data_IF_746326600462
#
_entry.id   IF_746326600462
#
_cell.length_a   1.000
_cell.length_b   1.000
_cell.length_c   1.000
_cell.angle_alpha   90.00
_cell.angle_beta   90.00
_cell.angle_gamma   90.00
#
_symmetry.space_group_name_H-M   'P 1'
#
loop_
_entity.id
_entity.type
_entity.pdbx_description
1 polymer ?
#
# COMPACT_ATOMS: atom_id res chain seq x y z
N UNK A 1 -11.93 3.54 -30.07
CA UNK A 1 -10.98 4.22 -28.92
C UNK A 1 -10.38 3.02 -27.84
N UNK A 2 -8.83 3.14 -28.15
CA UNK A 2 -8.17 1.90 -27.39
C UNK A 2 -8.42 2.26 -25.72
N UNK A 3 -8.00 1.39 -24.79
CA UNK A 3 -7.67 1.87 -23.49
C UNK A 3 -7.02 2.23 -23.18
N UNK A 4 -5.89 2.44 -23.25
CA UNK A 4 -4.86 3.39 -23.80
C UNK A 4 -5.12 5.06 -24.06
N UNK A 5 -6.07 5.11 -24.67
CA UNK A 5 -6.39 6.21 -24.94
C UNK A 5 -7.73 6.46 -24.19
N UNK A 6 -8.86 5.85 -23.64
CA UNK A 6 -10.23 6.33 -22.57
C UNK A 6 -8.78 6.33 -21.14
N UNK A 7 -8.10 5.81 -20.84
CA UNK A 7 -7.54 5.86 -19.72
C UNK A 7 -6.85 6.92 -19.47
N UNK A 8 -5.95 7.55 -20.74
CA UNK A 8 -4.77 8.53 -21.10
C UNK A 8 -6.24 9.70 -20.95
N UNK A 9 -7.43 9.73 -21.50
CA UNK A 9 -8.12 10.83 -21.98
C UNK A 9 -8.68 11.29 -20.08
N UNK A 10 -9.19 9.89 -19.24
CA UNK A 10 -9.19 9.97 -18.09
C UNK A 10 -7.91 10.68 -17.36
N UNK A 11 -7.10 9.80 -17.20
CA UNK A 11 -6.00 10.51 -16.64
C UNK A 11 -5.40 11.86 -17.31
N UNK A 12 -5.86 12.06 -18.62
CA UNK A 12 -5.69 14.09 -18.74
C UNK A 12 -7.02 14.95 -18.36
N UNK A 13 -7.89 14.48 -18.38
CA UNK A 13 -9.26 15.24 -18.11
C UNK A 13 -8.45 14.86 -16.24
N UNK A 14 -8.19 14.14 -15.32
CA UNK A 14 -7.79 14.36 -14.13
C UNK A 14 -6.87 15.06 -13.76
N UNK A 15 -5.91 14.99 -14.92
CA UNK A 15 -4.25 16.08 -14.78
C UNK A 15 -5.22 17.71 -14.87
N UNK A 16 -5.84 18.04 -15.60
CA UNK A 16 -6.29 19.59 -16.12
C UNK A 16 -6.48 19.89 -14.79
N UNK A 17 -7.49 18.73 -14.29
CA UNK A 17 -8.02 19.11 -12.25
C UNK A 17 -7.38 19.57 -11.42
N UNK A 18 -5.99 18.49 -11.55
CA UNK A 18 -4.79 18.43 -10.69
C UNK A 18 -3.91 19.69 -10.50
N UNK A 19 -3.84 20.77 -11.91
CA UNK A 19 -3.37 21.82 -11.95
C UNK A 19 -3.77 22.93 -11.35
N UNK A 20 -4.93 23.06 -10.89
CA UNK A 20 -5.31 24.04 -9.69
C UNK A 20 -4.82 23.95 -8.40
N UNK A 21 -4.25 22.89 -8.10
CA UNK A 21 -3.76 22.41 -6.35
C UNK A 21 -2.28 22.23 -6.59
N UNK A 22 -2.10 23.26 -6.44
CA UNK A 22 -0.68 23.06 -6.52
C UNK A 22 0.09 22.97 -5.03
N UNK A 23 0.74 22.27 -4.99
CA UNK A 23 1.30 21.66 -3.18
C UNK A 23 2.43 22.60 -2.86
N UNK A 24 3.40 23.87 -3.58
CA UNK A 24 3.84 24.93 -2.63
C UNK A 24 3.22 25.37 -2.27
N UNK A 25 1.75 25.63 -2.99
CA UNK A 25 0.59 26.72 -2.37
C UNK A 25 0.20 26.15 -1.45
N UNK A 26 -0.64 24.99 -1.52
CA UNK A 26 -1.06 24.49 -0.40
C UNK A 26 -0.43 24.67 1.27
N UNK A 27 0.76 23.90 0.91
CA UNK A 27 2.19 24.27 1.92
C UNK A 27 2.67 25.36 2.48
N UNK A 28 2.24 26.66 1.72
CA UNK A 28 2.69 27.78 1.95
C UNK A 28 1.14 28.50 2.53
N UNK A 29 0.31 27.96 2.39
CA UNK A 29 -0.82 28.66 2.48
C UNK A 29 -1.21 27.92 3.95
N UNK A 30 -1.08 26.74 4.36
CA UNK A 30 -1.47 26.15 5.50
C UNK A 30 0.14 25.86 6.48
N UNK A 31 0.48 26.66 7.10
CA UNK A 31 1.45 27.06 8.20
C UNK A 31 1.19 25.67 9.24
N UNK A 32 0.37 25.01 9.37
CA UNK A 32 0.53 24.20 10.36
C UNK A 32 0.74 22.95 9.72
N UNK A 33 0.19 22.44 8.50
CA UNK A 33 0.85 21.22 8.40
C UNK A 33 2.16 21.73 7.65
N UNK A 34 2.93 22.57 6.93
CA UNK A 34 4.01 23.31 6.53
C UNK A 34 5.08 22.41 8.03
N UNK A 35 4.77 23.19 8.77
CA UNK A 35 5.02 23.09 10.37
C UNK A 35 5.21 21.58 10.85
N UNK A 36 4.31 20.70 10.54
CA UNK A 36 4.40 19.31 10.88
C UNK A 36 5.23 18.69 10.15
N UNK A 37 5.06 19.35 8.50
CA UNK A 37 5.93 18.39 7.35
C UNK A 37 7.56 18.72 8.18
N UNK A 38 7.87 20.21 8.27
CA UNK A 38 9.60 20.36 8.47
C UNK A 38 9.51 19.52 9.72
N UNK A 39 8.89 19.40 10.79
CA UNK A 39 9.43 18.86 12.15
C UNK A 39 9.59 17.07 11.95
N UNK A 40 8.52 16.57 11.01
CA UNK A 40 8.89 15.40 11.19
C UNK A 40 10.47 14.67 9.97
N UNK A 41 10.41 15.56 8.73
CA UNK A 41 11.82 16.13 7.77
C UNK A 41 13.26 16.04 8.74
N UNK A 42 12.90 16.90 9.87
CA UNK A 42 14.05 17.51 10.91
C UNK A 42 14.52 16.40 11.60
N UNK A 43 13.51 15.24 12.07
CA UNK A 43 13.61 13.96 12.70
C UNK A 43 12.91 13.96 14.17
N UNK A 44 12.33 15.26 14.36
CA UNK A 44 11.34 15.67 15.98
C UNK A 44 10.14 15.07 16.06
N UNK A 45 10.26 13.79 15.93
CA UNK A 45 8.60 13.39 16.14
C UNK A 45 8.46 13.42 16.94
N UNK A 46 8.44 13.91 18.25
CA UNK A 46 8.08 14.24 19.55
C UNK A 46 6.57 15.27 19.45
N UNK A 47 7.33 16.28 18.81
CA UNK A 47 6.99 17.62 18.75
C UNK A 47 5.73 17.59 16.97
N UNK A 48 6.18 16.39 16.03
CA UNK A 48 5.08 16.35 15.40
C UNK A 48 3.77 15.73 16.06
N UNK A 49 3.94 15.06 16.07
CA UNK A 49 3.38 13.76 17.26
C UNK A 49 2.31 14.73 17.84
N UNK A 50 2.70 15.68 18.90
CA UNK A 50 1.72 16.49 19.55
C UNK A 50 0.81 17.18 18.80
N UNK A 51 0.96 17.96 17.81
CA UNK A 51 0.71 18.55 16.22
C UNK A 51 -0.43 18.15 15.70
N UNK A 52 0.31 17.15 15.39
CA UNK A 52 -0.45 16.03 14.68
C UNK A 52 -2.08 15.49 15.07
N UNK A 53 -1.76 15.12 16.48
CA UNK A 53 -2.98 14.47 17.42
C UNK A 53 -3.91 15.96 18.12
N UNK A 54 -3.55 16.85 17.71
CA UNK A 54 -4.60 17.77 17.47
C UNK A 54 -5.18 18.01 16.09
N UNK A 55 -5.21 17.43 14.92
CA UNK A 55 -5.54 17.44 13.77
C UNK A 55 -6.65 15.88 13.93
N UNK A 56 -7.89 16.09 12.97
CA UNK A 56 -8.73 14.97 12.84
C UNK A 56 -7.84 13.99 12.39
N UNK A 57 -8.09 12.35 12.65
CA UNK A 57 -7.72 11.44 12.69
C UNK A 57 -7.42 11.19 10.64
N UNK A 58 -6.35 10.76 10.36
CA UNK A 58 -5.95 10.98 9.06
C UNK A 58 -5.68 12.39 8.27
N UNK A 59 -6.00 13.60 8.97
CA UNK A 59 -6.42 14.97 8.64
C UNK A 59 -4.49 15.05 7.98
N UNK A 60 -3.55 15.25 8.68
CA UNK A 60 -2.26 15.83 8.46
C UNK A 60 -2.01 14.59 7.35
N UNK A 61 -2.08 13.36 7.00
CA UNK A 61 -1.70 12.67 6.06
C UNK A 61 -2.39 12.32 4.82
N UNK A 62 -3.98 12.53 5.09
CA UNK A 62 -4.71 12.31 4.29
C UNK A 62 -5.35 13.75 3.27
N UNK A 63 -4.47 14.60 3.64
CA UNK A 63 -5.08 16.08 4.12
C UNK A 63 -5.88 16.36 2.64
N UNK A 64 -7.47 16.04 2.47
CA UNK A 64 -7.68 16.14 1.02
C UNK A 64 -8.98 17.57 1.44
N UNK A 65 -8.22 18.90 0.80
CA UNK A 65 -9.19 19.63 0.78
C UNK A 65 -8.73 20.21 -1.21
N UNK A 66 -8.76 18.85 -1.74
CA UNK A 66 -9.51 18.42 -3.25
C UNK A 66 -9.07 17.16 -3.08
N UNK A 67 -10.91 17.51 -3.05
CA UNK A 67 -11.32 15.73 -4.53
C UNK A 67 -10.81 15.98 -5.56
N UNK A 68 -11.43 14.34 -5.69
CA UNK A 68 -11.13 13.88 -6.89
C UNK A 68 -9.82 14.17 -7.89
N UNK A 69 -9.19 12.81 -8.28
CA UNK A 69 -8.91 12.76 -9.25
C UNK A 69 -6.98 13.16 -9.74
N UNK A 70 -6.35 12.62 -8.51
CA UNK A 70 -4.85 12.78 -8.86
C UNK A 70 -4.11 11.94 -8.26
N UNK A 71 -4.23 11.06 -9.22
CA UNK A 71 -3.36 9.71 -8.50
C UNK A 71 -2.58 8.85 -9.66
N UNK A 72 -2.31 9.79 -10.91
CA UNK A 72 -2.16 9.06 -12.07
C UNK A 72 -0.94 9.87 -12.39
N UNK A 73 -0.14 10.51 -12.32
CA UNK A 73 0.72 11.31 -13.08
C UNK A 73 1.55 12.88 -11.96
N UNK A 74 0.63 13.56 -10.63
CA UNK A 74 1.05 14.68 -10.31
C UNK A 74 0.37 14.61 -8.42
N UNK A 75 0.98 13.18 -8.13
CA UNK A 75 1.01 13.14 -6.31
C UNK A 75 1.94 14.14 -6.07
N UNK A 76 1.43 15.11 -5.45
CA UNK A 76 2.73 16.06 -4.65
C UNK A 76 2.09 16.47 -3.74
N UNK A 77 1.12 16.79 -3.72
CA UNK A 77 0.40 17.87 -2.34
C UNK A 77 0.39 17.20 -0.66
N UNK A 78 0.20 16.09 -0.65
CA UNK A 78 -0.07 15.93 0.59
C UNK A 78 0.23 14.54 0.82
N UNK A 79 1.14 13.89 0.14
CA UNK A 79 1.80 12.93 0.11
C UNK A 79 3.42 13.13 1.13
N UNK A 80 3.76 14.37 0.94
CA UNK A 80 5.11 14.79 1.46
C UNK A 80 5.13 14.42 3.01
N UNK A 81 4.12 14.59 3.90
CA UNK A 81 3.68 13.99 5.35
C UNK A 81 3.74 12.66 5.79
N UNK A 82 2.40 11.96 4.79
CA UNK A 82 2.82 10.68 4.60
C UNK A 82 4.02 10.01 4.49
N UNK A 83 4.91 10.63 3.28
CA UNK A 83 5.92 9.95 3.23
C UNK A 83 7.39 10.44 3.93
N UNK A 84 7.41 11.74 4.73
CA UNK A 84 8.45 11.93 5.74
C UNK A 84 8.17 10.86 7.04
N UNK A 85 6.93 10.48 7.07
CA UNK A 85 6.83 9.29 8.41
C UNK A 85 7.15 8.07 8.10
N UNK A 86 6.52 7.65 6.33
CA UNK A 86 7.37 6.88 5.92
C UNK A 86 8.99 6.45 6.01
N UNK A 87 9.43 7.61 5.52
CA UNK A 87 10.84 7.36 5.63
C UNK A 87 11.97 7.64 6.90
N UNK A 88 10.50 8.34 7.67
CA UNK A 88 11.51 7.83 9.22
C UNK A 88 11.17 6.92 9.74
N UNK A 89 10.27 6.00 9.68
CA UNK A 89 9.97 4.50 9.76
C UNK A 89 11.13 3.64 9.29
N UNK A 90 11.28 3.94 8.29
CA UNK A 90 12.14 3.28 7.02
C UNK A 90 13.94 3.31 7.70
N UNK A 91 13.78 4.96 8.02
CA UNK A 91 15.33 4.91 8.46
C UNK A 91 15.32 4.11 9.96
N UNK A 92 14.13 4.09 11.10
CA UNK A 92 14.27 3.36 12.13
C UNK A 92 14.54 1.69 12.32
N UNK A 93 13.63 1.22 10.67
CA UNK A 93 13.82 -0.32 10.69
C UNK A 93 15.01 -0.45 10.01
N UNK A 94 15.78 0.34 9.00
CA UNK A 94 16.82 -0.38 8.14
C UNK A 94 17.71 -1.05 9.00
N UNK A 95 18.56 -0.85 9.86
CA UNK A 95 19.49 -1.47 10.55
C UNK A 95 18.76 -2.88 11.01
N UNK A 96 17.89 -3.20 10.74
CA UNK A 96 17.13 -4.47 12.08
C UNK A 96 16.92 -4.88 10.69
N UNK A 97 16.20 -4.57 9.38
CA UNK A 97 15.98 -5.31 8.41
C UNK A 97 17.03 -5.58 7.51
N UNK A 98 18.36 -4.87 7.56
CA UNK A 98 19.82 -5.70 7.13
C UNK A 98 20.25 -6.48 8.24
N UNK A 99 20.21 -6.83 9.78
CA UNK A 99 20.92 -7.74 10.20
C UNK A 99 19.59 -9.38 9.84
N UNK A 100 18.07 -8.68 9.58
CA UNK A 100 17.11 -10.50 9.87
C UNK A 100 17.01 -10.42 8.10
N UNK A 101 17.35 -9.53 7.16
CA UNK A 101 16.68 -9.80 5.88
C UNK A 101 17.93 -10.04 4.59
N UNK A 102 18.53 -9.51 4.87
CA UNK A 102 19.97 -8.86 4.00
C UNK A 102 20.90 -10.31 3.85
N UNK A 103 20.58 -10.69 2.40
CA UNK A 103 21.43 -11.26 1.72
C UNK A 103 23.23 -10.57 1.16
N UNK A 104 23.68 -11.27 1.52
CA UNK A 104 25.32 -10.46 1.40
C UNK A 104 25.49 -10.77 -0.03
N UNK A 105 24.74 -10.74 -0.89
CA UNK A 105 24.70 -10.77 -2.24
C UNK A 105 24.20 -9.38 -3.28
N UNK A 106 22.99 -8.54 -1.94
CA UNK A 106 22.22 -7.53 -2.46
C UNK A 106 23.39 -6.35 -1.90
N UNK A 107 24.32 -6.00 -1.35
CA UNK A 107 25.46 -5.37 -0.82
C UNK A 107 26.06 -4.48 -1.70
N UNK A 108 26.67 -5.78 -3.17
CA UNK A 108 27.48 -5.48 -3.84
C UNK A 108 26.77 -4.02 -5.12
N UNK A 109 25.29 -4.24 -5.15
CA UNK A 109 24.80 -2.84 -6.13
C UNK A 109 24.31 -1.35 -5.02
N UNK A 110 24.42 -1.17 -3.88
CA UNK A 110 24.39 0.22 -3.26
C UNK A 110 24.99 0.63 -2.73
N UNK A 111 26.19 0.65 -3.56
CA UNK A 111 27.51 1.79 -3.34
C UNK A 111 26.88 3.08 -3.54
N UNK A 112 25.40 3.58 -3.69
CA UNK A 112 24.99 4.67 -4.53
C UNK A 112 24.88 6.08 -2.88
N UNK A 113 25.61 7.15 -2.67
CA UNK A 113 25.04 7.68 -1.82
C UNK A 113 24.37 7.56 -0.78
N UNK A 114 24.85 7.21 0.50
CA UNK A 114 24.24 7.35 1.81
C UNK A 114 24.44 9.07 2.04
N UNK A 115 23.09 9.46 2.28
CA UNK A 115 23.17 10.72 2.44
C UNK A 115 23.17 10.26 3.90
N UNK A 116 23.64 11.95 4.62
CA UNK A 116 23.99 12.15 5.73
C UNK A 116 22.78 11.42 6.61
N UNK A 117 23.22 10.67 7.37
CA UNK A 117 22.09 10.10 8.97
C UNK A 117 21.94 11.18 9.05
N UNK A 118 20.69 11.89 8.98
CA UNK A 118 19.74 12.73 9.57
C UNK A 118 19.63 12.20 11.32
N UNK A 119 20.14 12.10 12.39
CA UNK A 119 19.78 11.69 14.07
C UNK A 119 18.70 11.86 14.06
N UNK A 120 17.62 11.19 13.79
CA UNK A 120 15.97 11.02 13.95
C UNK A 120 16.24 10.67 15.82
N UNK A 121 14.86 11.50 16.19
CA UNK A 121 15.01 11.35 17.75
C UNK A 121 14.35 9.77 18.07
N UNK A 122 13.63 9.25 17.12
CA UNK A 122 13.73 7.83 17.28
C UNK A 122 14.66 7.03 17.45
N UNK A 123 14.06 6.31 18.33
CA UNK A 123 14.93 4.77 19.04
C UNK A 123 14.68 3.31 17.78
N UNK A 124 15.86 3.44 17.27
CA UNK A 124 16.25 2.07 16.04
C UNK A 124 15.84 0.93 16.43
N UNK A 125 14.53 0.60 15.66
CA UNK A 125 14.38 -1.32 15.98
C UNK A 125 15.66 -1.89 16.08
N UNK A 126 15.59 -2.64 17.31
CA UNK A 126 16.26 -4.03 17.51
C UNK A 126 16.12 -5.03 17.77
N UNK A 127 14.98 -5.14 17.88
CA UNK A 127 13.71 -6.71 18.52
C UNK A 127 12.31 -6.35 17.99
N UNK A 128 11.88 -7.87 17.63
CA UNK A 128 10.66 -7.97 17.72
C UNK A 128 9.37 -7.32 18.21
N UNK A 129 9.98 -6.85 19.06
CA UNK A 129 9.08 -6.29 20.36
C UNK A 129 9.46 -4.64 19.89
N UNK A 130 10.54 -4.12 19.58
CA UNK A 130 10.65 -2.42 19.29
C UNK A 130 9.88 -2.87 18.22
N UNK A 131 9.63 -3.35 16.56
CA UNK A 131 9.52 -3.48 15.52
C UNK A 131 7.56 -3.41 15.79
N UNK A 132 7.39 -4.29 16.95
CA UNK A 132 5.99 -4.05 17.23
C UNK A 132 5.60 -2.60 18.35
N UNK A 133 6.50 -2.49 18.53
CA UNK A 133 6.38 -0.35 19.27
C UNK A 133 6.26 0.49 18.07
N UNK A 134 6.75 -0.06 17.09
CA UNK A 134 6.39 1.01 15.66
C UNK A 134 5.11 0.87 15.08
N UNK A 135 4.08 0.59 15.51
CA UNK A 135 2.07 0.43 15.58
C UNK A 135 2.02 1.80 15.97
N UNK A 136 2.89 2.35 16.92
CA UNK A 136 2.84 3.88 17.25
C UNK A 136 3.08 4.72 16.24
N UNK A 137 3.41 4.79 15.62
CA UNK A 137 3.81 5.47 13.99
C UNK A 137 3.02 5.33 12.78
N UNK A 138 3.26 3.76 12.72
CA UNK A 138 2.07 3.41 11.62
C UNK A 138 1.14 3.56 11.52
N UNK A 139 0.02 3.36 12.36
CA UNK A 139 -1.08 4.17 13.17
C UNK A 139 -1.72 5.51 12.17
N UNK A 140 -0.58 6.88 12.12
CA UNK A 140 -0.61 7.44 11.14
C UNK A 140 -0.38 7.62 10.26
N UNK A 141 0.27 6.65 9.36
CA UNK A 141 -0.01 6.46 7.83
C UNK A 141 -0.36 5.97 7.92
N UNK A 142 -1.11 4.70 8.11
CA UNK A 142 -1.97 3.81 7.60
C UNK A 142 -1.64 3.42 6.48
N UNK A 143 -2.58 2.23 5.63
CA UNK A 143 -2.30 2.05 4.01
C UNK A 143 -1.34 2.95 3.08
N UNK A 144 -1.24 4.36 3.76
CA UNK A 144 -0.30 4.95 2.74
C UNK A 144 1.13 4.82 2.52
N UNK A 145 1.54 3.76 3.49
CA UNK A 145 2.96 3.47 3.56
C UNK A 145 3.37 2.90 2.21
N UNK A 146 2.01 2.33 1.43
CA UNK A 146 2.54 2.05 -0.30
C UNK A 146 3.13 2.69 -1.25
N UNK A 147 2.74 4.24 -0.62
CA UNK A 147 3.70 5.51 -1.25
C UNK A 147 4.88 5.14 -1.75
N UNK A 148 5.32 4.42 -0.57
CA UNK A 148 6.94 4.31 -0.47
C UNK A 148 7.05 2.88 -0.37
N UNK A 149 7.29 2.35 -1.91
CA UNK A 149 6.99 0.65 -1.92
C UNK A 149 8.11 0.07 -1.07
N UNK A 150 9.61 0.53 -1.68
CA UNK A 150 10.67 0.41 -0.66
C UNK A 150 10.37 -0.15 0.54
N UNK A 151 10.18 1.04 1.25
CA UNK A 151 9.78 0.78 2.96
C UNK A 151 9.36 -0.41 3.23
N UNK A 152 7.81 0.05 2.55
CA UNK A 152 6.28 -1.42 2.70
C UNK A 152 7.24 -2.29 2.19
N UNK A 153 8.04 -2.84 1.62
CA UNK A 153 8.50 -3.95 0.92
C UNK A 153 10.04 -4.36 2.21
N UNK A 154 10.23 -3.53 2.63
CA UNK A 154 11.09 -3.99 3.69
C UNK A 154 10.15 -4.30 4.81
N UNK A 155 9.19 -3.36 5.33
CA UNK A 155 8.11 -3.77 6.26
C UNK A 155 7.88 -5.55 6.41
N UNK A 156 7.22 -5.70 5.28
CA UNK A 156 6.56 -6.93 4.73
C UNK A 156 7.98 -7.79 4.91
N UNK A 157 8.59 -7.68 4.31
CA UNK A 157 10.41 -9.18 4.73
C UNK A 157 10.69 -8.68 6.01
N UNK A 158 10.40 -7.93 6.75
CA UNK A 158 11.20 -8.01 8.31
C UNK A 158 9.59 -8.91 9.04
N UNK A 159 8.81 -9.15 8.69
CA UNK A 159 7.21 -9.84 9.10
C UNK A 159 7.03 -10.92 8.12
N UNK A 160 7.39 -11.08 7.34
CA UNK A 160 7.77 -12.55 6.53
C UNK A 160 8.99 -13.14 7.37
N UNK A 161 10.13 -12.38 7.72
CA UNK A 161 11.17 -13.05 8.71
C UNK A 161 10.95 -13.25 10.35
N UNK A 162 10.25 -12.59 10.69
CA UNK A 162 9.53 -13.29 11.85
C UNK A 162 8.80 -14.11 12.35
N UNK A 163 7.49 -14.54 11.14
CA UNK A 163 6.88 -15.50 11.30
C UNK A 163 7.51 -16.89 10.69
N UNK A 164 9.26 -16.78 10.13
CA UNK A 164 9.59 -17.88 9.82
C UNK A 164 10.69 -18.13 11.26
N UNK A 165 10.68 -17.16 12.02
CA UNK A 165 11.42 -17.64 13.33
C UNK A 165 10.51 -18.02 14.28
N UNK A 166 9.47 -17.81 14.01
CA UNK A 166 8.51 -18.45 14.92
C UNK A 166 7.67 -19.85 14.93
N UNK A 167 7.60 -20.28 15.77
CA UNK A 167 7.05 -21.81 15.84
C UNK A 167 5.58 -22.26 15.40
N UNK A 168 5.99 -23.05 14.35
CA UNK A 168 4.47 -22.95 13.50
C UNK A 168 3.19 -24.10 15.02
N UNK A 169 2.10 -23.32 15.16
CA UNK A 169 1.15 -24.42 15.73
C UNK A 169 0.68 -25.59 15.26
N UNK A 170 -0.56 -27.11 15.76
CA UNK A 170 -0.68 -27.76 15.44
C UNK A 170 -1.48 -27.43 14.01
N UNK A 171 -2.10 -26.67 13.92
CA UNK A 171 -3.06 -26.20 12.98
C UNK A 171 -2.15 -25.33 11.84
N UNK A 172 -0.77 -25.50 11.64
CA UNK A 172 -0.18 -24.19 11.09
C UNK A 172 -0.58 -22.79 11.41
N UNK A 173 -0.91 -22.40 11.97
CA UNK A 173 -1.27 -20.78 12.61
C UNK A 173 0.03 -20.56 13.26
N UNK A 174 0.12 -19.67 13.33
CA UNK A 174 1.08 -18.87 14.01
C UNK A 174 1.06 -18.90 15.64
N UNK A 175 2.12 -18.85 16.17
CA UNK A 175 2.13 -18.65 18.07
C UNK A 175 1.63 -17.33 18.11
N UNK A 176 0.95 -17.25 19.15
CA UNK A 176 -0.29 -16.89 19.52
C UNK A 176 0.93 -15.60 21.02
N UNK A 177 0.97 -15.05 20.62
CA UNK A 177 2.20 -13.88 21.04
C UNK A 177 1.63 -12.35 20.78
N UNK A 178 1.76 -11.57 22.21
CA UNK A 178 1.20 -9.92 22.18
C UNK A 178 2.32 -9.64 20.92
N UNK A 179 3.35 -9.87 20.34
CA UNK A 179 3.97 -9.72 19.15
C UNK A 179 3.46 -9.98 18.01
N UNK A 180 3.13 -11.34 18.14
CA UNK A 180 2.81 -11.92 16.61
C UNK A 180 1.02 -11.25 16.57
N UNK A 181 0.47 -11.42 17.51
CA UNK A 181 -0.95 -10.17 17.69
C UNK A 181 -0.84 -8.53 16.64
N UNK A 182 0.03 -8.26 17.34
CA UNK A 182 0.82 -7.13 16.51
C UNK A 182 0.93 -6.63 14.97
N UNK A 183 2.27 -7.90 14.75
CA UNK A 183 2.06 -8.22 13.63
C UNK A 183 0.98 -8.17 12.77
N UNK A 184 0.31 -9.18 13.02
CA UNK A 184 -0.89 -9.54 12.48
C UNK A 184 -2.08 -8.46 12.20
N UNK A 185 -2.08 -7.59 13.33
CA UNK A 185 -2.56 -5.97 12.94
C UNK A 185 -2.13 -5.21 11.99
N UNK A 186 -0.54 -5.13 12.31
CA UNK A 186 -0.16 -4.13 11.00
C UNK A 186 0.17 -4.95 9.34
N UNK A 187 -0.37 -6.36 9.55
CA UNK A 187 -0.85 -6.93 8.12
C UNK A 187 -2.59 -6.44 7.71
N UNK A 188 -3.05 -6.42 8.72
CA UNK A 188 -4.75 -6.24 8.59
C UNK A 188 -5.11 -4.75 8.18
N UNK A 189 -4.26 -3.74 8.74
CA UNK A 189 -4.91 -2.12 8.76
C UNK A 189 -3.69 -1.16 7.65
N UNK A 190 -2.43 -2.00 7.75
CA UNK A 190 -1.58 -1.48 6.46
C UNK A 190 -1.27 -2.09 5.26
N UNK A 191 -0.88 -3.45 5.61
CA UNK A 191 0.05 -4.42 4.56
C UNK A 191 -1.31 -4.09 3.09
N UNK A 192 -1.70 -4.97 3.41
CA UNK A 192 -3.13 -5.54 2.61
C UNK A 192 -3.85 -4.49 2.03
N UNK A 193 -4.35 -3.77 2.92
CA UNK A 193 -4.76 -2.46 2.40
C UNK A 193 -4.36 -1.68 1.24
N UNK A 194 -2.72 -1.38 1.89
CA UNK A 194 -1.92 -0.65 1.36
C UNK A 194 -1.37 -0.74 -0.66
N UNK A 195 -1.67 -2.11 -0.70
CA UNK A 195 -1.68 -2.85 -1.64
C UNK A 195 -2.55 -2.36 -2.49
N UNK A 196 -3.90 -1.90 -2.67
CA UNK A 196 -4.94 -0.80 -3.02
C UNK A 196 -4.39 0.12 -3.41
N UNK A 197 -2.99 1.11 -2.91
CA UNK A 197 -2.79 2.38 -3.06
C UNK A 197 -1.56 1.93 -3.88
N UNK A 198 -0.84 0.90 -3.92
CA UNK A 198 0.28 0.66 -4.73
C UNK A 198 0.08 1.07 -6.24
N UNK A 199 1.14 1.55 -6.97
CA UNK A 199 0.97 1.86 -8.64
C UNK A 199 1.81 0.74 -9.40
N UNK A 200 0.33 -0.51 -9.36
CA UNK A 200 0.33 -1.35 -10.28
C UNK A 200 2.38 -2.41 -10.13
N UNK A 201 2.24 -2.47 -8.72
CA UNK A 201 3.46 -2.72 -8.66
C UNK A 201 3.61 -4.37 -7.89
N UNK A 202 3.48 -4.77 -9.14
CA UNK A 202 4.06 -6.63 -9.37
C UNK A 202 4.51 -7.44 -8.04
N UNK A 203 5.74 -6.43 -7.76
CA UNK A 203 6.91 -7.02 -6.99
C UNK A 203 6.22 -7.10 -5.52
N UNK A 204 5.76 -5.48 -5.11
CA UNK A 204 4.75 -5.70 -3.99
C UNK A 204 3.90 -7.01 -3.33
N UNK A 205 3.14 -7.20 -5.07
CA UNK A 205 2.11 -8.44 -4.50
C UNK A 205 2.86 -9.15 -3.88
N UNK A 206 3.74 -9.99 -4.77
CA UNK A 206 4.37 -11.01 -4.81
C UNK A 206 4.98 -11.32 -3.45
N UNK A 207 5.30 -10.16 -3.14
CA UNK A 207 6.05 -10.14 -1.31
C UNK A 207 5.03 -10.30 -0.59
N UNK A 208 3.97 -9.11 -0.63
CA UNK A 208 2.32 -9.63 0.33
C UNK A 208 1.98 -11.32 0.23
N UNK A 209 2.47 -11.47 -0.72
CA UNK A 209 1.52 -12.81 -0.95
C UNK A 209 2.62 -14.08 -0.66
N UNK A 210 4.06 -14.14 -0.48
CA UNK A 210 4.95 -14.90 0.52
C UNK A 210 4.53 -14.47 1.73
N UNK A 211 4.16 -13.25 2.61
CA UNK A 211 3.44 -13.18 3.99
C UNK A 211 2.53 -13.72 4.28
N UNK A 212 1.09 -14.06 2.96
CA UNK A 212 0.19 -14.11 3.69
C UNK A 212 -0.04 -16.09 3.54
N UNK A 213 1.19 -16.26 2.92
CA UNK A 213 1.33 -18.37 3.02
C UNK A 213 1.39 -18.69 4.29
N UNK A 214 1.98 -17.73 5.21
CA UNK A 214 2.21 -17.84 6.42
C UNK A 214 0.66 -18.48 7.18
N UNK A 215 -0.12 -17.43 7.01
CA UNK A 215 -1.18 -17.54 7.43
C UNK A 215 -2.54 -18.57 7.32
N UNK A 216 -3.02 -19.62 7.69
CA UNK A 216 -3.92 -20.55 8.05
C UNK A 216 -5.02 -19.93 6.76
N UNK A 217 -5.70 -20.94 6.15
CA UNK A 217 -7.54 -20.36 4.98
C UNK A 217 -8.41 -19.68 5.50
N UNK A 218 -8.42 -19.91 7.07
CA UNK A 218 -9.31 -18.99 8.07
C UNK A 218 -9.06 -17.45 7.76
N UNK A 219 -7.71 -17.19 8.58
CA UNK A 219 -7.01 -16.13 8.91
C UNK A 219 -6.68 -15.01 7.32
N UNK A 220 -6.54 -15.76 6.10
CA UNK A 220 -6.17 -15.25 5.12
C UNK A 220 -7.73 -14.77 4.48
N UNK A 221 -9.00 -15.53 4.70
CA UNK A 221 -10.03 -14.95 4.18
C UNK A 221 -10.96 -13.84 5.35
N UNK A 222 -10.38 -14.04 6.64
CA UNK A 222 -10.60 -12.66 7.31
C UNK A 222 -10.00 -11.34 6.95
N UNK A 223 -8.74 -11.56 6.74
CA UNK A 223 -8.21 -10.60 5.76
C UNK A 223 -8.67 -9.88 4.93
N UNK A 224 -9.04 -10.96 4.42
CA UNK A 224 -9.68 -10.45 2.43
C UNK A 224 -10.97 -9.61 3.13
N UNK A 225 -12.24 -10.70 3.81
CA UNK A 225 -12.99 -9.39 4.28
C UNK A 225 -13.12 -8.64 4.91
N UNK A 226 -11.89 -8.34 5.57
CA UNK A 226 -11.73 -6.72 6.29
C UNK A 226 -11.50 -5.80 5.51
N UNK A 227 -10.51 -6.19 4.17
CA UNK A 227 -9.91 -5.58 3.12
C UNK A 227 -10.97 -5.27 2.23
N UNK A 228 -12.13 -6.12 1.92
CA UNK A 228 -13.35 -5.84 1.16
C UNK A 228 -14.40 -4.43 2.10
N UNK A 229 -14.52 -4.65 3.57
CA UNK A 229 -15.58 -4.13 3.82
C UNK A 229 -15.01 -3.05 4.84
N UNK A 230 -14.03 -3.47 6.01
CA UNK A 230 -13.92 -2.70 7.49
C UNK A 230 -12.79 -1.51 6.85
N UNK A 231 -11.60 -1.79 6.12
CA UNK A 231 -10.36 -1.03 5.92
C UNK A 231 -11.07 0.17 4.56
N UNK A 232 -12.54 0.13 4.04
CA UNK A 232 -12.31 0.54 3.15
C UNK A 232 -13.45 2.09 3.70
N UNK A 233 -14.04 1.94 5.18
CA UNK A 233 -14.42 3.09 6.05
C UNK A 233 -13.60 3.99 6.53
N UNK A 234 -12.86 3.36 7.07
CA UNK A 234 -11.68 4.15 7.24
C UNK A 234 -10.66 5.02 6.81
N UNK A 235 -10.26 4.09 5.29
CA UNK A 235 -9.65 4.66 4.06
C UNK A 235 -10.02 4.95 3.24
N UNK A 236 -10.71 6.09 2.94
CA UNK A 236 -11.76 6.71 1.69
C UNK A 236 -10.81 6.27 0.09
N UNK A 237 -9.52 6.56 0.59
CA UNK A 237 -8.88 6.21 -0.67
C UNK A 237 -8.62 4.10 -1.46
N UNK A 238 -8.75 3.45 -0.65
CA UNK A 238 -8.81 2.68 -1.02
C UNK A 238 -10.55 1.87 -1.55
N UNK A 239 -11.70 2.46 -0.79
CA UNK A 239 -12.54 2.70 -1.17
C UNK A 239 -12.73 3.51 -2.84
N UNK A 240 -12.45 4.22 -2.67
CA UNK A 240 -12.15 5.60 -4.36
C UNK A 240 -11.25 4.20 -5.66
N UNK A 241 -10.22 3.90 -5.03
CA UNK A 241 -9.32 2.88 -5.72
C UNK A 241 -10.22 1.32 -6.05
N UNK A 242 -10.45 1.01 -4.98
CA UNK A 242 -11.89 -0.19 -5.46
C UNK A 242 -12.97 0.16 -6.56
N UNK A 243 -13.70 1.50 -6.44
CA UNK A 243 -14.45 2.24 -7.75
C UNK A 243 -13.50 2.23 -8.99
N UNK A 244 -12.51 2.81 -9.09
CA UNK A 244 -11.54 2.77 -9.98
C UNK A 244 -11.11 1.16 -11.19
N UNK A 245 -10.90 0.26 -10.03
CA UNK A 245 -10.97 -0.97 -10.53
C UNK A 245 -11.82 -1.81 -11.40
N UNK A 246 -13.26 -1.41 -10.43
CA UNK A 246 -14.35 -2.22 -10.80
C UNK A 246 -14.66 -1.75 -12.34
N UNK A 247 -14.37 0.05 -12.25
CA UNK A 247 -14.75 0.53 -13.51
C UNK A 247 -13.54 0.05 -15.08
N UNK A 248 -12.52 -0.54 -14.48
CA UNK A 248 -11.62 -0.75 -15.30
C UNK A 248 -11.84 -2.40 -15.81
N UNK A 249 -12.01 -3.39 -14.64
CA UNK A 249 -12.72 -5.00 -14.74
C UNK A 249 -13.85 -4.63 -15.83
N UNK A 250 -14.85 -3.28 -15.49
CA UNK A 250 -15.42 -3.76 -16.25
C UNK A 250 -15.17 -3.32 -18.10
N UNK A 251 -14.79 -2.41 -18.10
CA UNK A 251 -14.36 -2.30 -19.56
C UNK A 251 -13.84 -3.39 -20.29
N UNK A 252 -12.75 -3.89 -19.47
CA UNK A 252 -11.89 -5.09 -20.29
C UNK A 252 -12.55 -6.05 -20.57
N UNK A 253 -13.44 -6.49 -19.50
CA UNK A 253 -15.04 -7.54 -19.68
C UNK A 253 -15.35 -7.58 -21.04
N UNK A 254 -15.99 -6.42 -21.22
CA UNK A 254 -16.82 -6.01 -22.04
C UNK A 254 -16.29 -6.32 -23.57
N UNK A 255 -15.07 -5.86 -23.57
CA UNK A 255 -14.48 -6.10 -24.89
C UNK A 255 -13.52 -7.36 -25.00
N UNK A 256 -13.63 -8.45 -23.69
CA UNK A 256 -12.93 -9.71 -24.09
C UNK A 256 -13.11 -10.48 -24.96
N UNK A 257 -12.63 -11.34 -26.23
CA UNK A 257 -13.18 -11.91 -27.42
C UNK A 257 -11.55 -12.53 -27.87
N UNK A 258 -11.68 -14.05 -28.18
CA UNK A 258 -10.48 -14.64 -28.76
C UNK A 258 -9.62 -13.96 -29.10
N UNK A 259 -9.59 -12.81 -30.18
CA UNK A 259 -8.90 -12.09 -30.68
C UNK A 259 -8.33 -11.03 -29.65
N UNK A 260 -9.08 -10.52 -28.60
CA UNK A 260 -8.48 -10.02 -27.91
C UNK A 260 -7.68 -10.03 -26.68
N UNK A 261 -8.21 -11.25 -26.23
CA UNK A 261 -7.71 -11.61 -24.71
C UNK A 261 -6.34 -11.68 -24.35
N UNK A 262 -5.33 -11.62 -25.26
CA UNK A 262 -3.58 -11.64 -25.30
C UNK A 262 -3.64 -9.98 -24.15
N UNK A 263 -4.67 -8.51 -24.91
CA UNK A 263 -4.41 -7.48 -24.70
C UNK A 263 -4.68 -7.17 -23.88
N UNK A 264 -6.26 -7.34 -23.30
CA UNK A 264 -7.09 -7.65 -22.46
C UNK A 264 -6.85 -8.17 -21.27
N UNK A 265 -6.32 -9.33 -21.34
CA UNK A 265 -5.62 -10.42 -19.99
C UNK A 265 -4.84 -9.78 -19.52
N UNK A 266 -3.77 -8.75 -19.83
CA UNK A 266 -2.57 -8.42 -19.64
C UNK A 266 -3.14 -7.20 -18.69
N UNK A 267 -4.22 -6.56 -19.43
CA UNK A 267 -4.50 -5.29 -18.46
C UNK A 267 -5.31 -5.93 -17.34
N UNK A 268 -6.01 -7.32 -17.14
CA UNK A 268 -7.04 -7.66 -16.29
C UNK A 268 -5.36 -8.02 -15.04
N UNK A 269 -4.71 -8.95 -15.61
CA UNK A 269 -3.66 -9.35 -14.43
C UNK A 269 -3.01 -7.89 -14.02
N UNK A 270 -2.88 -6.99 -14.48
CA UNK A 270 -2.70 -5.69 -13.89
C UNK A 270 -3.42 -5.72 -12.58
N UNK A 271 -4.98 -5.31 -12.87
CA UNK A 271 -5.60 -5.02 -12.00
C UNK A 271 -5.21 -5.46 -10.66
N UNK A 272 -5.66 -7.46 -11.11
CA UNK A 272 -5.53 -8.13 -10.09
C UNK A 272 -4.05 -7.87 -8.76
N UNK A 273 -3.03 -7.58 -9.33
CA UNK A 273 -2.17 -6.96 -8.64
C UNK A 273 -2.16 -6.31 -7.21
N UNK A 274 -3.30 -5.41 -7.98
CA UNK A 274 -3.68 -4.00 -7.31
C UNK A 274 -4.52 -4.37 -6.14
N UNK A 275 -6.22 -5.24 -6.82
CA UNK A 275 -6.88 -5.24 -6.02
C UNK A 275 -7.48 -6.37 -6.66
N UNK A 276 -7.53 -7.59 -5.78
CA UNK A 276 -7.43 -9.11 -6.53
C UNK A 276 -9.01 -9.10 -6.40
N UNK A 277 -9.37 -8.90 -4.96
CA UNK A 277 -10.94 -9.11 -4.60
C UNK A 277 -12.05 -8.50 -5.58
N UNK A 278 -11.69 -7.42 -5.82
CA UNK A 278 -12.57 -6.56 -6.44
C UNK A 278 -12.82 -7.16 -8.22
N UNK A 279 -11.65 -7.26 -8.48
CA UNK A 279 -11.32 -7.89 -10.04
C UNK A 279 -12.12 -9.44 -10.03
N UNK A 280 -12.07 -10.18 -9.03
CA UNK A 280 -12.48 -11.65 -9.01
C UNK A 280 -13.90 -11.72 -8.51
N UNK A 281 -14.40 -10.76 -7.63
CA UNK A 281 -15.82 -10.54 -7.30
C UNK A 281 -16.74 -10.32 -8.54
N UNK A 282 -16.04 -9.36 -9.21
CA UNK A 282 -16.75 -9.16 -10.45
C UNK A 282 -16.78 -10.09 -11.82
N UNK A 283 -15.74 -10.82 -11.97
CA UNK A 283 -15.52 -11.81 -13.03
C UNK A 283 -16.22 -12.78 -12.58
N UNK A 284 -16.47 -13.44 -11.82
CA UNK A 284 -17.55 -14.76 -11.01
C UNK A 284 -19.04 -14.48 -11.13
N UNK A 285 -19.22 -13.17 -10.89
CA UNK A 285 -20.44 -12.41 -11.42
C UNK A 285 -21.01 -12.57 -12.65
N UNK A 286 -19.85 -12.65 -13.38
CA UNK A 286 -20.20 -12.64 -15.01
C UNK A 286 -19.70 -13.80 -15.55
N UNK A 287 -18.96 -14.70 -14.54
CA UNK A 287 -19.49 -16.21 -15.15
C UNK A 287 -20.78 -17.09 -14.81
N UNK A 288 -21.59 -16.32 -13.80
CA UNK A 288 -22.44 -17.04 -12.85
C UNK A 288 -24.11 -16.08 -13.77
N UNK A 289 -23.60 -15.40 -14.68
CA UNK A 289 -24.28 -14.63 -15.49
C UNK A 289 -24.44 -14.89 -17.23
N UNK A 290 -23.18 -15.42 -17.67
CA UNK A 290 -22.70 -15.37 -19.33
C UNK A 290 -21.69 -16.58 -19.39
N UNK A 291 -22.04 -17.71 -19.99
CA UNK A 291 -21.88 -19.21 -20.07
C UNK A 291 -20.64 -19.01 -21.58
N UNK A 292 -20.74 -17.69 -21.75
CA UNK A 292 -19.96 -17.54 -23.35
C UNK A 292 -18.73 -17.51 -23.40
N UNK A 293 -18.51 -16.37 -21.65
CA UNK A 293 -17.01 -15.82 -21.46
C UNK A 293 -16.09 -17.20 -20.74
N UNK A 294 -17.15 -18.22 -20.14
CA UNK A 294 -15.86 -19.59 -19.72
C UNK A 294 -14.91 -19.95 -20.28
N UNK A 295 -15.17 -20.32 -21.58
CA UNK A 295 -13.16 -20.25 -22.42
C UNK A 295 -12.34 -19.32 -22.19
N UNK A 296 -12.97 -18.50 -22.63
CA UNK A 296 -11.46 -17.55 -22.58
C UNK A 296 -11.20 -16.94 -21.11
N UNK A 297 -11.76 -17.78 -20.18
CA UNK A 297 -11.10 -16.79 -18.56
C UNK A 297 -10.18 -18.22 -18.37
N UNK A 298 -10.69 -19.35 -18.93
CA UNK A 298 -9.59 -20.25 -19.23
C UNK A 298 -7.99 -20.40 -19.83
N UNK A 299 -7.94 -19.53 -20.40
CA UNK A 299 -6.92 -18.93 -21.11
C UNK A 299 -6.16 -17.74 -20.38
N UNK A 300 -6.98 -16.97 -19.32
CA UNK A 300 -6.56 -16.06 -18.28
C UNK A 300 -5.62 -16.88 -17.66
N UNK A 301 -6.01 -17.53 -16.95
CA UNK A 301 -5.83 -18.40 -16.06
C UNK A 301 -4.31 -19.29 -16.18
N UNK A 302 -3.48 -19.30 -17.47
CA UNK A 302 -2.82 -20.01 -18.31
C UNK A 302 -1.75 -18.92 -18.31
#
# INVERSE_FOLDING_TARGET
VSFATVAAIQEADDAKLAAELNEEAVLSTNQKLGLVCALIEDGAWPLAKILIDRLPEYYAVQARLALLISFIKYGSVFIRVSNAISDLIGQVIEKFYMEKCSNKLEDLSLNTKRDSLKTSSLDPVRSWSDLASLTSILWYVGPRLAYRPLIMTKLVRLIVAFYREQPKGPDGAPADSPVARTMMDIVDEVIVPGLSLSDYNTGLSEEIWTLLQFFPYTLRYRLYGHWKYGNTIRHPEVNIMRGKVLGRTKYVLKRLSKETVRVMGRQLGKLCHIHPITVFDYLLSQVSTNDSLLPLYQYLAL
#
